data_IF_431070507923
#
_entry.id   IF_431070507923
#
_cell.length_a   1.000
_cell.length_b   1.000
_cell.length_c   1.000
_cell.angle_alpha   90.00
_cell.angle_beta   90.00
_cell.angle_gamma   90.00
#
_symmetry.space_group_name_H-M   'P 1'
#
loop_
_entity.id
_entity.type
_entity.pdbx_description
1 polymer ?
#
# COMPACT_ATOMS: atom_id res chain seq x y z
N UNK A 1 -9.98 19.77 16.86
CA UNK A 1 -10.24 18.61 15.92
C UNK A 1 -9.17 17.48 15.55
N UNK A 2 -9.29 16.51 16.40
CA UNK A 2 -8.22 15.27 16.42
C UNK A 2 -8.52 14.87 15.13
N UNK A 3 -8.70 15.36 14.03
CA UNK A 3 -9.00 14.57 12.81
C UNK A 3 -7.68 14.02 11.82
N UNK A 4 -7.49 12.70 11.43
CA UNK A 4 -6.93 12.70 10.53
C UNK A 4 -6.83 13.00 9.18
N UNK A 5 -6.35 14.13 8.37
CA UNK A 5 -6.60 14.55 7.69
C UNK A 5 -6.79 14.28 6.88
N UNK A 6 -7.94 14.23 5.71
CA UNK A 6 -7.98 13.37 4.29
C UNK A 6 -7.67 13.77 3.25
N UNK A 7 -6.65 14.75 3.32
CA UNK A 7 -6.07 15.29 2.35
C UNK A 7 -4.55 14.36 2.35
N UNK A 8 -3.92 14.44 3.53
CA UNK A 8 -2.87 13.62 4.03
C UNK A 8 -3.15 12.51 3.66
N UNK A 9 -4.27 11.70 4.21
CA UNK A 9 -4.67 10.15 3.76
C UNK A 9 -4.66 9.87 2.17
N UNK A 10 -4.99 11.08 1.82
CA UNK A 10 -5.07 11.02 0.18
C UNK A 10 -3.36 10.91 -0.24
N UNK A 11 -2.99 11.92 -0.18
CA UNK A 11 -1.46 11.95 -0.43
C UNK A 11 -0.66 10.45 0.29
N UNK A 12 -0.71 10.53 1.34
CA UNK A 12 -0.14 9.13 1.92
C UNK A 12 -0.36 7.99 0.85
N UNK A 13 -1.95 7.49 0.47
CA UNK A 13 -2.26 6.38 -0.73
C UNK A 13 -1.66 7.06 -2.03
N UNK A 14 -1.75 8.08 -2.34
CA UNK A 14 -1.06 8.03 -3.58
C UNK A 14 0.69 7.87 -4.05
N UNK A 15 1.71 8.42 -2.83
CA UNK A 15 2.31 8.60 -2.53
C UNK A 15 2.92 6.71 -2.25
N UNK A 16 2.25 5.89 -1.83
CA UNK A 16 2.02 4.34 -1.77
C UNK A 16 2.03 3.63 -3.57
N UNK A 17 1.12 4.46 -3.69
CA UNK A 17 0.41 3.47 -5.26
C UNK A 17 1.60 3.93 -6.19
N UNK A 18 2.79 5.48 -6.07
CA UNK A 18 3.82 5.38 -6.65
C UNK A 18 4.81 4.85 -6.27
N UNK A 19 5.10 4.60 -4.76
CA UNK A 19 6.22 3.16 -4.46
C UNK A 19 5.99 2.14 -5.28
N UNK A 20 4.47 1.34 -5.24
CA UNK A 20 4.32 0.17 -6.03
C UNK A 20 4.68 0.38 -7.46
N UNK A 21 4.73 1.44 -8.08
CA UNK A 21 5.05 1.70 -9.80
C UNK A 21 6.43 1.56 -9.86
N UNK A 22 7.06 2.08 -8.37
CA UNK A 22 8.88 1.83 -8.70
C UNK A 22 8.99 0.47 -8.42
N UNK A 23 8.35 -0.38 -7.74
CA UNK A 23 8.58 -2.31 -8.22
C UNK A 23 8.48 -2.66 -9.38
N UNK A 24 7.41 -1.94 -10.01
CA UNK A 24 7.15 -2.34 -11.55
C UNK A 24 8.32 -2.09 -12.46
N UNK A 25 8.87 -1.68 -12.32
CA UNK A 25 10.25 -0.73 -13.17
C UNK A 25 11.31 -1.45 -12.96
N UNK A 26 11.57 -2.26 -11.62
CA UNK A 26 12.42 -3.35 -11.20
C UNK A 26 12.80 -4.11 -12.12
N UNK A 27 13.87 -3.79 -13.12
CA UNK A 27 13.86 -5.36 -13.80
C UNK A 27 14.16 -6.49 -13.62
N UNK A 28 14.16 -7.55 -13.47
CA UNK A 28 14.04 -9.08 -13.72
C UNK A 28 14.96 -9.47 -14.69
N UNK A 29 16.40 -10.25 -14.08
CA UNK A 29 17.02 -11.20 -15.19
C UNK A 29 16.09 -12.30 -15.93
N UNK A 30 15.94 -12.15 -17.26
CA UNK A 30 15.24 -13.33 -18.01
C UNK A 30 16.12 -14.69 -18.21
N UNK A 31 15.39 -15.40 -17.26
CA UNK A 31 15.66 -16.88 -17.61
C UNK A 31 15.17 -17.60 -18.61
N UNK A 32 14.82 -16.81 -19.33
CA UNK A 32 14.51 -17.51 -21.24
C UNK A 32 15.58 -17.53 -21.82
N UNK A 33 16.80 -16.65 -20.73
CA UNK A 33 17.97 -16.79 -22.20
C UNK A 33 18.81 -18.37 -22.06
N UNK A 34 19.38 -18.83 -22.50
CA UNK A 34 20.12 -20.14 -22.85
C UNK A 34 21.52 -19.51 -23.37
N UNK A 35 22.04 -19.43 -21.68
CA UNK A 35 23.68 -19.23 -22.07
C UNK A 35 24.59 -20.18 -22.56
N UNK A 36 24.48 -21.26 -23.06
CA UNK A 36 25.02 -22.92 -23.21
C UNK A 36 25.85 -23.57 -22.32
N UNK A 37 25.41 -22.83 -21.27
CA UNK A 37 26.56 -23.03 -19.75
C UNK A 37 25.03 -23.64 -18.89
N UNK A 38 24.81 -25.08 -18.25
CA UNK A 38 24.02 -25.52 -17.79
C UNK A 38 23.90 -24.88 -16.16
N UNK A 39 24.70 -24.11 -15.75
CA UNK A 39 25.08 -23.77 -14.07
C UNK A 39 24.53 -22.48 -14.38
N UNK A 40 24.99 -21.54 -15.60
CA UNK A 40 24.63 -19.96 -15.95
C UNK A 40 23.15 -20.53 -16.17
N UNK A 41 22.81 -20.76 -17.11
CA UNK A 41 21.02 -20.91 -17.56
C UNK A 41 20.42 -21.02 -16.08
N UNK A 42 20.97 -21.83 -14.91
CA UNK A 42 19.81 -22.55 -14.42
C UNK A 42 19.86 -21.20 -13.58
N UNK A 43 21.08 -21.13 -12.93
CA UNK A 43 21.61 -19.81 -11.97
C UNK A 43 20.50 -18.69 -11.86
N UNK A 44 19.79 -18.32 -13.75
CA UNK A 44 19.31 -17.13 -14.29
C UNK A 44 18.02 -17.10 -13.73
N UNK A 45 17.61 -18.70 -14.36
CA UNK A 45 16.09 -18.98 -13.99
C UNK A 45 15.58 -18.95 -12.19
N UNK A 46 16.73 -19.60 -11.90
CA UNK A 46 16.42 -19.26 -10.40
C UNK A 46 16.43 -18.05 -9.78
N UNK A 47 17.29 -16.75 -10.23
CA UNK A 47 17.27 -15.08 -9.81
C UNK A 47 16.02 -14.95 -10.09
N UNK A 48 15.47 -15.35 -11.75
CA UNK A 48 14.39 -14.49 -12.18
C UNK A 48 13.03 -14.95 -11.24
N UNK A 49 13.07 -16.52 -11.22
CA UNK A 49 12.25 -16.93 -9.94
C UNK A 49 11.85 -16.05 -8.60
N UNK A 50 12.97 -15.80 -7.78
CA UNK A 50 13.18 -15.15 -6.37
C UNK A 50 12.68 -13.89 -6.79
N UNK A 51 13.44 -13.15 -7.91
CA UNK A 51 13.02 -11.95 -8.26
C UNK A 51 11.74 -11.47 -8.43
N UNK A 52 10.96 -12.50 -9.54
CA UNK A 52 9.28 -12.28 -9.19
C UNK A 52 8.88 -12.92 -8.08
N UNK A 53 9.03 -13.55 -7.29
CA UNK A 53 7.81 -13.75 -5.95
C UNK A 53 8.31 -12.81 -4.96
N UNK A 54 10.08 -12.03 -4.93
CA UNK A 54 10.22 -10.58 -4.21
C UNK A 54 8.64 -9.75 -5.10
N UNK A 55 8.81 -9.43 -6.04
CA UNK A 55 8.42 -7.98 -6.70
C UNK A 55 6.68 -8.98 -6.54
N UNK A 56 6.06 -9.92 -6.51
CA UNK A 56 4.81 -10.07 -5.98
C UNK A 56 4.43 -10.14 -4.39
N UNK A 57 5.91 -10.57 -3.57
CA UNK A 57 5.66 -9.82 -2.40
C UNK A 57 5.16 -8.48 -2.08
N UNK A 58 6.16 -7.60 -2.32
CA UNK A 58 5.92 -6.42 -2.54
C UNK A 58 4.78 -5.71 -2.93
N UNK A 59 4.10 -5.53 -4.07
CA UNK A 59 2.95 -5.68 -4.92
C UNK A 59 1.79 -6.17 -3.47
N UNK A 60 1.72 -7.21 -3.04
CA UNK A 60 0.73 -7.78 -2.04
C UNK A 60 0.70 -6.78 -0.97
N UNK A 61 1.74 -6.26 -0.80
CA UNK A 61 2.08 -5.49 0.44
C UNK A 61 1.79 -4.03 0.08
N UNK A 62 2.13 -3.51 -1.39
CA UNK A 62 1.41 -2.36 -1.77
C UNK A 62 -0.22 -2.09 -1.68
N UNK A 63 -0.61 -3.19 -2.15
CA UNK A 63 -2.03 -3.17 -2.25
C UNK A 63 -2.85 -3.19 -0.37
N UNK A 64 -2.38 -4.16 -0.26
CA UNK A 64 -2.74 -3.87 1.72
C UNK A 64 -2.59 -3.16 2.25
N UNK A 65 -1.53 -2.49 2.29
CA UNK A 65 -1.28 -1.27 3.18
C UNK A 65 -2.19 0.36 2.28
N UNK A 66 -2.47 0.23 1.07
CA UNK A 66 -3.39 1.28 0.46
C UNK A 66 -4.46 0.99 1.33
N UNK A 67 -5.05 -0.58 0.89
CA UNK A 67 -6.19 -0.78 1.81
C UNK A 67 -6.56 -0.56 3.39
N UNK A 68 -4.86 -0.52 3.67
CA UNK A 68 -5.60 0.20 5.74
C UNK A 68 -5.85 1.34 5.40
N UNK A 69 -5.21 1.73 4.93
CA UNK A 69 -4.62 3.77 4.56
C UNK A 69 -6.07 4.21 4.65
N UNK A 70 -6.84 3.77 3.35
CA UNK A 70 -8.24 3.90 3.34
C UNK A 70 -9.22 3.51 4.22
N UNK A 71 -9.16 2.46 5.07
CA UNK A 71 -10.13 1.73 6.09
C UNK A 71 -9.78 3.01 7.31
N UNK A 72 -8.45 3.16 7.60
CA UNK A 72 -8.42 4.11 8.77
C UNK A 72 -8.90 5.39 7.98
N UNK A 73 -8.44 6.29 7.29
CA UNK A 73 -8.88 7.53 6.88
C UNK A 73 -10.77 6.94 6.98
N UNK A 74 -11.31 6.73 6.52
CA UNK A 74 -12.77 6.23 6.80
C UNK A 74 -13.22 6.14 8.41
N UNK A 75 -12.58 5.01 9.39
CA UNK A 75 -13.00 4.75 10.73
C UNK A 75 -12.63 6.08 11.47
N UNK A 76 -11.30 7.13 10.78
CA UNK A 76 -11.25 8.53 11.68
C UNK A 76 -12.19 9.55 11.68
N UNK A 77 -12.40 9.33 10.13
CA UNK A 77 -13.93 10.32 9.70
C UNK A 77 -15.46 9.75 10.51
N UNK A 78 -15.80 8.65 10.51
CA UNK A 78 -17.01 8.20 11.22
C UNK A 78 -16.44 8.67 12.71
N UNK A 79 -15.56 8.17 13.12
CA UNK A 79 -15.44 8.89 15.04
C UNK A 79 -15.39 10.35 14.90
N UNK A 80 -14.80 11.10 14.20
CA UNK A 80 -14.69 12.31 14.22
C UNK A 80 -16.97 13.07 14.28
N UNK A 81 -17.31 11.94 12.85
CA UNK A 81 -18.55 12.43 12.83
C UNK A 81 -19.37 11.76 13.63
N UNK A 82 -19.38 11.06 14.54
CA UNK A 82 -19.79 10.81 15.59
C UNK A 82 -19.70 11.61 17.33
N UNK A 83 -18.29 12.05 17.45
CA UNK A 83 -18.31 12.60 18.72
C UNK A 83 -18.64 14.59 18.16
N UNK A 84 -18.65 15.12 17.11
CA UNK A 84 -19.43 16.35 16.39
C UNK A 84 -20.69 15.86 16.58
N UNK A 85 -21.13 15.14 16.66
CA UNK A 85 -22.69 14.68 17.33
C UNK A 85 -23.39 14.74 18.57
N UNK A 86 -22.11 14.25 19.28
CA UNK A 86 -22.01 13.72 21.20
C UNK A 86 -22.52 15.31 21.87
N UNK A 87 -21.54 15.82 21.02
CA UNK A 87 -20.63 16.89 21.44
C UNK A 87 -22.03 18.29 21.10
N UNK A 88 -22.43 18.50 19.77
CA UNK A 88 -24.24 18.79 19.41
C UNK A 88 -25.11 18.66 20.28
N UNK A 89 -25.58 17.65 20.70
CA UNK A 89 -26.52 17.46 21.56
C UNK A 89 -26.09 17.28 23.03
N UNK A 90 -25.30 17.24 23.47
CA UNK A 90 -24.99 18.11 24.96
C UNK A 90 -24.93 19.17 25.30
N UNK A 91 -24.79 20.32 24.31
CA UNK A 91 -24.79 21.31 24.18
C UNK A 91 -26.10 22.19 23.54
N UNK A 92 -27.13 20.82 23.72
CA UNK A 92 -28.95 21.51 23.60
C UNK A 92 -28.97 21.22 24.74
N UNK A 93 -28.86 20.26 25.76
CA UNK A 93 -29.30 20.18 27.11
C UNK A 93 -29.11 21.37 27.66
N UNK A 94 -30.26 21.94 27.87
CA UNK A 94 -29.85 22.81 28.94
C UNK A 94 -29.82 22.36 30.50
N UNK A 95 -28.99 23.07 31.22
CA UNK A 95 -28.69 22.76 32.45
C UNK A 95 -30.05 22.59 33.08
#
# INVERSE_FOLDING_TARGET
>A
SFACDPAEMTRLKGRHDTLRGTVDEITLPSGAINWGFLVVTSGYSKLESDGNRRRGTMHDWCEHMSELIEQTSRDAQAADSHWASVIKKDRRTPL
#
